data_IF_105619370849
#
_entry.id   IF_105619370849
#
_cell.length_a   1.000
_cell.length_b   1.000
_cell.length_c   1.000
_cell.angle_alpha   90.00
_cell.angle_beta   90.00
_cell.angle_gamma   90.00
#
_symmetry.space_group_name_H-M   'P 1'
#
loop_
_entity.id
_entity.type
_entity.pdbx_description
1 polymer ?
#
# COMPACT_ATOMS: atom_id res chain seq x y z
N UNK A 1 4.59 0.07 -48.28
CA UNK A 1 3.96 0.59 -47.79
C UNK A 1 2.71 0.49 -46.12
N UNK A 2 3.06 0.50 -44.76
CA UNK A 2 2.14 0.47 -43.69
C UNK A 2 1.53 1.36 -43.68
N UNK A 3 0.30 1.72 -44.36
CA UNK A 3 -0.88 2.70 -44.19
C UNK A 3 -1.19 2.88 -42.62
N UNK A 4 -1.30 3.75 -41.72
CA UNK A 4 -1.79 3.76 -40.44
C UNK A 4 -2.92 3.67 -41.05
N UNK A 5 -4.01 2.57 -40.45
CA UNK A 5 -5.29 2.13 -40.70
C UNK A 5 -6.18 3.13 -39.49
N UNK A 6 -6.71 4.17 -39.97
CA UNK A 6 -7.79 5.22 -38.97
C UNK A 6 -8.70 4.37 -38.35
N UNK A 7 -8.48 3.06 -37.60
CA UNK A 7 -8.91 2.64 -37.04
C UNK A 7 -10.41 3.33 -36.06
N UNK A 8 -11.60 3.45 -37.00
CA UNK A 8 -12.68 4.21 -36.69
C UNK A 8 -12.72 3.74 -35.07
N UNK A 9 -12.96 5.23 -34.33
CA UNK A 9 -13.44 5.60 -33.29
C UNK A 9 -14.89 4.92 -32.95
N UNK A 10 -14.57 3.98 -32.00
CA UNK A 10 -16.22 3.37 -31.43
C UNK A 10 -16.39 4.96 -30.60
N UNK A 11 -17.40 5.11 -29.95
CA UNK A 11 -18.18 6.09 -29.72
C UNK A 11 -17.61 5.94 -28.28
N UNK A 12 -16.87 7.29 -28.15
CA UNK A 12 -16.05 7.28 -26.54
C UNK A 12 -16.19 7.07 -24.94
N UNK A 13 -17.83 6.78 -25.09
CA UNK A 13 -18.58 6.36 -24.35
C UNK A 13 -18.36 4.94 -23.86
N UNK A 14 -17.56 4.18 -24.59
CA UNK A 14 -17.36 2.93 -24.21
C UNK A 14 -15.98 2.74 -23.17
N UNK A 15 -15.41 3.33 -23.71
CA UNK A 15 -13.48 3.44 -23.29
C UNK A 15 -12.74 2.55 -24.31
N UNK A 16 -13.01 1.83 -24.62
CA UNK A 16 -12.65 0.39 -25.86
C UNK A 16 -12.65 1.02 -27.37
N UNK A 17 -11.77 0.27 -28.18
CA UNK A 17 -11.85 1.00 -29.61
C UNK A 17 -12.25 -0.11 -30.29
N UNK A 18 -13.04 0.21 -31.66
CA UNK A 18 -13.71 -1.11 -32.25
C UNK A 18 -12.50 -2.93 -32.06
N UNK A 19 -12.11 -2.54 -32.19
CA UNK A 19 -10.80 -3.81 -31.91
C UNK A 19 -10.87 -4.58 -30.32
N UNK A 20 -11.29 -4.06 -29.18
CA UNK A 20 -12.13 -4.47 -28.14
C UNK A 20 -10.68 -3.84 -27.40
N UNK A 21 -9.74 -2.84 -27.83
CA UNK A 21 -8.55 -2.57 -27.01
C UNK A 21 -8.61 -1.60 -26.30
N UNK A 22 -8.58 -1.19 -24.70
CA UNK A 22 -8.86 0.35 -24.13
C UNK A 22 -7.97 1.14 -25.17
N UNK A 23 -8.74 2.18 -24.71
CA UNK A 23 -8.43 3.75 -25.29
C UNK A 23 -7.63 4.20 -24.22
N UNK A 24 -6.66 5.19 -24.38
CA UNK A 24 -5.27 5.71 -23.65
C UNK A 24 -6.09 6.29 -22.67
N UNK A 25 -7.11 6.57 -23.20
CA UNK A 25 -7.84 8.00 -21.93
C UNK A 25 -8.70 7.11 -20.88
N UNK A 26 -9.02 5.93 -21.20
CA UNK A 26 -9.80 4.51 -20.10
C UNK A 26 -8.76 4.22 -19.11
N UNK A 27 -7.47 4.41 -19.91
CA UNK A 27 -6.06 3.43 -19.17
C UNK A 27 -5.67 4.31 -17.68
N UNK A 28 -5.36 5.93 -18.56
CA UNK A 28 -5.21 7.11 -17.86
C UNK A 28 -6.22 7.00 -16.66
N UNK A 29 -7.78 7.57 -16.70
CA UNK A 29 -8.32 7.56 -15.66
C UNK A 29 -8.23 6.21 -14.86
N UNK A 30 -8.62 5.49 -14.94
CA UNK A 30 -8.65 4.23 -14.57
C UNK A 30 -7.38 4.10 -13.47
N UNK A 31 -5.81 4.58 -13.88
CA UNK A 31 -4.84 4.61 -12.85
C UNK A 31 -5.13 5.80 -12.14
N UNK A 32 -5.47 6.82 -12.52
CA UNK A 32 -5.73 7.98 -11.88
C UNK A 32 -6.82 7.70 -10.81
N UNK A 33 -7.88 6.77 -10.51
CA UNK A 33 -8.56 7.15 -9.79
C UNK A 33 -7.85 5.51 -9.05
N UNK A 34 -7.28 4.78 -9.39
CA UNK A 34 -6.57 3.90 -8.80
C UNK A 34 -5.73 4.24 -7.36
N UNK A 35 -4.76 5.39 -7.91
CA UNK A 35 -3.85 5.73 -7.34
C UNK A 35 -4.47 6.82 -6.26
N UNK A 36 -5.49 7.47 -6.44
CA UNK A 36 -6.29 8.68 -5.64
C UNK A 36 -6.76 7.65 -4.72
N UNK A 37 -7.21 6.51 -4.92
CA UNK A 37 -7.62 4.95 -3.88
C UNK A 37 -6.79 4.90 -3.08
N UNK A 38 -5.59 4.57 -3.32
CA UNK A 38 -4.60 3.82 -2.87
C UNK A 38 -3.98 4.89 -2.00
N UNK A 39 -3.77 6.43 -2.21
CA UNK A 39 -3.55 7.56 -0.84
C UNK A 39 -4.47 7.12 0.10
N UNK A 40 -5.88 7.04 0.48
CA UNK A 40 -6.44 6.88 1.37
C UNK A 40 -6.88 5.66 1.89
N UNK A 41 -6.33 4.37 1.15
CA UNK A 41 -6.63 3.14 1.34
C UNK A 41 -6.29 2.96 2.56
N UNK A 42 -4.73 3.31 2.92
CA UNK A 42 -3.95 2.41 3.74
C UNK A 42 -4.28 3.19 5.31
N UNK A 43 -4.50 4.34 5.12
CA UNK A 43 -5.32 5.20 6.60
C UNK A 43 -6.66 4.57 7.00
N UNK A 44 -7.45 4.04 5.92
CA UNK A 44 -8.63 3.69 6.36
C UNK A 44 -8.28 1.99 6.97
N UNK A 45 -7.12 1.51 6.52
CA UNK A 45 -7.41 0.00 7.00
C UNK A 45 -6.52 -0.26 8.19
N UNK A 46 -5.89 1.32 8.61
CA UNK A 46 -4.74 1.01 9.61
C UNK A 46 -6.13 1.34 11.07
N UNK A 47 -7.47 2.29 10.34
CA UNK A 47 -8.69 2.41 11.60
C UNK A 47 -9.96 0.75 11.93
N UNK A 48 -9.27 0.10 10.80
CA UNK A 48 -10.15 -1.26 11.70
C UNK A 48 -10.03 -1.45 12.52
N UNK A 49 -10.93 -2.72 13.07
CA UNK A 49 -10.46 -3.34 14.42
C UNK A 49 -9.40 -4.06 14.28
N UNK A 50 -9.22 -5.29 13.12
CA UNK A 50 -7.53 -5.99 12.80
C UNK A 50 -6.47 -4.80 12.25
N UNK A 51 -6.57 -3.59 11.81
CA UNK A 51 -5.50 -2.88 11.66
C UNK A 51 -4.88 -2.31 13.33
N UNK A 52 -5.93 -1.91 14.05
CA UNK A 52 -5.43 -1.46 15.40
C UNK A 52 -4.99 -2.79 16.14
N UNK A 53 -5.61 -4.04 16.13
CA UNK A 53 -4.58 -5.36 16.57
C UNK A 53 -3.45 -5.35 16.20
N UNK A 54 -3.40 -4.79 15.36
CA UNK A 54 -1.89 -5.41 14.38
C UNK A 54 -0.95 -4.36 15.22
N UNK A 55 -1.36 -3.59 15.39
CA UNK A 55 -0.05 -2.04 15.89
C UNK A 55 -0.02 -2.42 17.36
N UNK A 56 -0.99 -2.87 17.93
CA UNK A 56 -0.98 -2.87 19.48
C UNK A 56 -0.20 -4.17 19.75
N UNK A 57 0.08 -5.31 18.80
CA UNK A 57 0.72 -6.49 18.90
C UNK A 57 1.96 -5.79 18.67
N UNK A 58 2.58 -5.14 17.86
CA UNK A 58 3.59 -4.64 17.24
C UNK A 58 4.30 -3.41 18.43
N UNK A 59 3.58 -2.62 19.05
CA UNK A 59 3.65 -2.51 20.01
C UNK A 59 4.11 -2.95 21.41
N UNK A 60 3.16 -3.85 21.72
CA UNK A 60 3.31 -5.01 22.41
C UNK A 60 5.25 -5.46 22.26
N UNK A 61 5.33 -6.46 21.78
CA UNK A 61 6.62 -6.71 21.07
C UNK A 61 7.98 -5.75 21.04
N UNK A 62 7.61 -4.34 20.98
CA UNK A 62 8.66 -3.65 20.93
C UNK A 62 9.10 -3.28 22.59
N UNK A 63 7.74 -3.36 23.17
CA UNK A 63 7.76 -2.95 24.79
C UNK A 63 8.69 -3.93 25.06
N UNK A 64 8.61 -5.05 25.10
CA UNK A 64 9.01 -6.29 25.75
C UNK A 64 10.21 -6.37 25.09
N UNK A 65 10.70 -6.39 24.32
CA UNK A 65 11.85 -6.52 23.71
C UNK A 65 12.74 -5.24 24.11
N UNK A 66 12.28 -3.71 25.04
CA UNK A 66 12.60 -2.76 25.46
C UNK A 66 12.98 -3.23 26.68
N UNK A 67 11.98 -4.06 27.26
CA UNK A 67 12.07 -4.40 28.81
C UNK A 67 13.36 -5.32 29.05
N UNK A 68 13.68 -6.42 27.49
CA UNK A 68 14.58 -7.31 28.26
C UNK A 68 15.82 -6.55 27.98
N UNK A 69 16.02 -5.85 26.80
CA UNK A 69 17.38 -5.05 26.76
C UNK A 69 17.81 -4.07 27.93
N UNK A 70 16.88 -4.07 28.65
CA UNK A 70 17.11 -3.03 30.40
C UNK A 70 17.45 -3.89 31.19
N UNK A 71 16.74 -5.08 31.30
CA UNK A 71 17.65 -6.25 32.31
C UNK A 71 18.97 -6.53 31.45
N UNK A 72 19.07 -6.71 30.77
CA UNK A 72 20.52 -7.47 30.47
C UNK A 72 21.26 -6.38 30.84
N UNK A 73 21.49 -4.92 30.47
CA UNK A 73 22.39 -4.09 30.85
C UNK A 73 22.15 -3.45 32.30
N UNK A 74 21.30 -4.03 33.09
CA UNK A 74 21.16 -4.17 34.58
C UNK A 74 22.10 -5.03 35.58
N UNK A 75 21.90 -6.18 34.48
CA UNK A 75 22.47 -7.51 34.82
C UNK A 75 24.26 -7.57 34.37
N UNK A 76 24.67 -6.68 33.41
CA UNK A 76 26.08 -6.84 32.66
C UNK A 76 26.40 -5.69 34.10
N UNK A 77 25.55 -4.83 34.33
CA UNK A 77 26.24 -3.79 35.42
C UNK A 77 26.53 -4.30 36.97
N UNK A 78 25.79 -4.88 36.94
CA UNK A 78 25.41 -5.93 38.64
C UNK A 78 27.25 -6.58 38.76
N UNK A 79 27.01 -7.29 37.65
CA UNK A 79 28.42 -8.36 37.21
C UNK A 79 29.81 -7.85 37.19
N UNK A 80 30.05 -6.59 37.05
CA UNK A 80 30.93 -5.80 37.12
C UNK A 80 31.21 -4.61 38.10
N UNK A 81 30.70 -5.11 39.21
CA UNK A 81 30.42 -3.92 40.50
C UNK A 81 30.93 -5.23 41.74
N UNK A 82 31.26 -6.37 41.51
CA UNK A 82 31.12 -7.77 42.47
C UNK A 82 33.14 -7.87 42.24
#
# INVERSE_FOLDING_TARGET
>A
MFEPVETGAAPADTGYTAGGAPTFEMVREKIETRFGTSIGSQELAAQTPEGRRVEEQFEARQKAAAEKLEEIRRSMKADGNG
#
